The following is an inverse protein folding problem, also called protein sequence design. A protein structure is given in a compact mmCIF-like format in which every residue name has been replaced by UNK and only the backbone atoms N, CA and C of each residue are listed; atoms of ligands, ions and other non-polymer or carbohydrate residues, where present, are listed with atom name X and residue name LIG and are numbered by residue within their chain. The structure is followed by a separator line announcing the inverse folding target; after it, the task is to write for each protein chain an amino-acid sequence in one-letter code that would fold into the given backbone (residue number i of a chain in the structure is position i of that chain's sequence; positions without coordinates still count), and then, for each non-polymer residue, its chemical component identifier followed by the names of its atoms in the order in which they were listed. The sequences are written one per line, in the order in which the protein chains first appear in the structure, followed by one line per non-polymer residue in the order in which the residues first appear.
data_IF_845006435353
#
_entry.id   IF_845006435353
#
_cell.length_a   1.000
_cell.length_b   1.000
_cell.length_c   1.000
_cell.angle_alpha   90.00
_cell.angle_beta   90.00
_cell.angle_gamma   90.00
#
_symmetry.space_group_name_H-M   'P 1'
#
loop_
_entity.id
_entity.type
_entity.pdbx_description
1 polymer ?
#
# COMPACT_ATOMS: atom_id res chain seq x y z
N UNK A 1 40.16 -51.68 43.68
CA UNK A 1 40.59 -51.02 41.85
C UNK A 1 39.35 -51.34 41.05
N UNK A 2 38.61 -49.91 41.73
CA UNK A 2 36.93 -49.75 40.62
C UNK A 2 37.54 -48.33 40.07
N UNK A 3 37.58 -48.62 38.76
CA UNK A 3 37.44 -47.66 37.39
C UNK A 3 36.04 -47.14 37.80
N UNK A 4 35.64 -45.70 37.78
CA UNK A 4 34.51 -45.32 37.46
C UNK A 4 34.77 -44.71 36.11
N UNK A 5 33.36 -45.04 34.94
CA UNK A 5 32.98 -44.51 33.95
C UNK A 5 32.62 -43.16 34.03
N UNK A 6 32.91 -42.15 33.86
CA UNK A 6 31.96 -41.34 33.72
C UNK A 6 31.27 -41.19 31.96
N UNK A 7 30.52 -41.01 32.20
CA UNK A 7 29.62 -41.08 31.09
C UNK A 7 29.14 -39.69 31.01
N UNK A 8 29.56 -38.68 29.78
CA UNK A 8 29.17 -37.47 30.02
C UNK A 8 28.25 -37.68 28.95
N UNK A 9 27.12 -37.42 29.92
CA UNK A 9 25.79 -36.94 28.92
C UNK A 9 25.94 -35.89 28.37
N UNK A 10 26.30 -36.19 26.81
CA UNK A 10 25.67 -34.83 25.97
C UNK A 10 24.33 -34.75 25.71
N UNK A 11 24.19 -33.39 26.19
CA UNK A 11 23.15 -32.60 26.09
C UNK A 11 22.68 -32.08 25.31
N UNK A 12 22.08 -33.00 23.96
CA UNK A 12 21.37 -32.50 22.82
C UNK A 12 20.31 -31.01 22.77
N UNK A 13 21.35 -29.61 22.95
CA UNK A 13 20.51 -28.75 22.68
C UNK A 13 19.66 -29.07 21.42
N UNK A 14 18.20 -29.55 21.65
CA UNK A 14 17.06 -29.38 20.49
C UNK A 14 16.78 -28.13 20.13
N UNK A 15 18.08 -27.05 19.68
CA UNK A 15 17.37 -25.86 18.67
C UNK A 15 16.27 -26.12 18.05
N UNK A 16 15.06 -25.84 19.32
CA UNK A 16 13.79 -25.62 18.39
C UNK A 16 13.63 -24.77 17.26
N UNK A 17 12.97 -25.00 16.08
CA UNK A 17 13.03 -24.65 14.87
C UNK A 17 12.03 -23.31 15.02
N UNK A 18 12.52 -21.96 15.02
CA UNK A 18 12.28 -20.60 15.27
C UNK A 18 11.09 -20.42 14.25
N UNK A 19 9.71 -20.57 14.66
CA UNK A 19 8.71 -20.51 14.12
C UNK A 19 9.01 -19.25 13.50
N UNK A 20 8.49 -18.93 12.32
CA UNK A 20 8.48 -17.30 11.99
C UNK A 20 7.47 -17.18 12.28
N UNK A 21 7.29 -15.94 12.60
CA UNK A 21 6.19 -15.52 13.04
C UNK A 21 5.24 -15.10 11.07
N UNK A 22 3.87 -15.34 11.53
CA UNK A 22 2.78 -14.94 10.11
C UNK A 22 3.64 -13.62 9.39
N UNK A 23 3.62 -12.73 9.90
CA UNK A 23 4.28 -10.77 9.78
C UNK A 23 5.73 -11.86 8.74
N UNK A 24 6.54 -11.83 9.18
CA UNK A 24 8.00 -12.91 8.59
C UNK A 24 7.15 -13.52 7.64
N UNK A 25 6.66 -14.42 7.64
CA UNK A 25 6.65 -15.16 6.45
C UNK A 25 5.74 -14.48 5.23
N UNK A 26 4.67 -13.27 5.67
CA UNK A 26 4.82 -12.37 4.54
C UNK A 26 5.37 -11.32 4.19
N UNK A 27 5.94 -10.45 4.70
CA UNK A 27 7.39 -9.81 4.64
C UNK A 27 8.23 -10.43 3.58
N UNK A 28 9.19 -11.91 3.57
CA UNK A 28 9.82 -12.81 2.55
C UNK A 28 9.04 -12.72 1.36
N UNK A 29 7.70 -12.85 1.04
CA UNK A 29 7.14 -13.04 0.13
C UNK A 29 6.87 -12.28 -0.63
N UNK A 30 6.82 -10.49 0.11
CA UNK A 30 6.77 -9.49 -0.41
C UNK A 30 8.44 -9.14 -1.39
N UNK A 31 9.22 -9.53 -0.30
CA UNK A 31 10.56 -9.10 -0.62
C UNK A 31 11.36 -10.42 -1.80
N UNK A 32 10.46 -11.21 -2.15
CA UNK A 32 11.28 -12.36 -2.83
C UNK A 32 11.91 -13.41 -2.20
N UNK A 33 12.15 -13.70 -1.11
CA UNK A 33 13.88 -13.83 -0.43
C UNK A 33 13.50 -13.58 0.88
N UNK A 34 14.45 -14.52 1.93
CA UNK A 34 14.37 -13.72 3.20
C UNK A 34 15.40 -12.86 3.59
N UNK A 35 14.69 -11.54 4.07
CA UNK A 35 15.60 -10.05 4.05
C UNK A 35 16.21 -10.07 5.56
N UNK A 36 17.27 -9.50 5.39
CA UNK A 36 18.33 -9.22 6.60
C UNK A 36 17.35 -8.41 8.04
N UNK A 37 17.61 -9.07 9.14
CA UNK A 37 16.76 -7.98 10.13
C UNK A 37 16.22 -6.51 9.87
N UNK A 38 17.48 -6.07 9.62
CA UNK A 38 16.72 -4.52 9.63
C UNK A 38 16.31 -4.38 8.68
N UNK A 39 16.25 -4.90 7.81
CA UNK A 39 14.42 -4.47 6.86
C UNK A 39 13.56 -4.43 7.96
N UNK A 40 12.93 -5.91 8.42
CA UNK A 40 12.21 -5.78 9.14
C UNK A 40 11.69 -4.33 10.19
N UNK A 41 12.88 -3.68 10.41
CA UNK A 41 13.07 -2.28 11.11
C UNK A 41 12.88 -1.50 10.46
N UNK A 42 13.53 -1.53 8.97
CA UNK A 42 12.76 0.06 8.06
C UNK A 42 11.06 -0.52 7.46
N UNK A 43 10.85 -1.42 7.38
CA UNK A 43 9.21 -1.82 7.18
C UNK A 43 8.45 -0.81 8.25
N UNK A 44 8.72 -1.27 9.06
CA UNK A 44 7.74 -0.81 10.33
C UNK A 44 8.13 0.26 10.45
N UNK A 45 9.04 1.07 10.76
CA UNK A 45 9.60 2.44 10.71
C UNK A 45 8.37 2.98 9.78
N UNK A 46 8.29 2.89 8.22
CA UNK A 46 7.80 3.62 6.97
C UNK A 46 6.24 2.89 7.42
N UNK A 47 5.82 1.88 7.54
CA UNK A 47 4.35 2.04 7.92
C UNK A 47 3.84 2.69 9.31
N UNK A 48 4.47 2.65 10.17
CA UNK A 48 3.91 3.89 11.41
C UNK A 48 4.19 5.14 10.99
N UNK A 49 4.88 5.35 9.87
CA UNK A 49 4.68 7.08 9.63
C UNK A 49 3.35 7.39 8.97
N UNK A 50 3.33 6.03 8.05
CA UNK A 50 1.78 5.95 7.44
C UNK A 50 0.57 5.95 8.51
N UNK A 51 0.79 5.35 9.40
CA UNK A 51 -0.87 5.43 10.41
C UNK A 51 -0.46 6.38 11.28
N UNK A 52 0.63 7.50 11.50
CA UNK A 52 0.66 8.81 12.35
C UNK A 52 0.17 9.67 10.53
N UNK A 53 0.34 9.91 9.96
CA UNK A 53 -0.02 10.61 8.49
C UNK A 53 -0.41 9.79 7.26
N UNK A 54 -1.89 9.32 7.42
CA UNK A 54 -2.51 8.91 6.22
C UNK A 54 -2.57 9.59 4.85
N UNK A 55 -2.34 11.15 5.56
CA UNK A 55 -2.33 12.10 4.08
C UNK A 55 -0.66 11.81 3.31
N UNK A 56 0.21 11.26 3.91
CA UNK A 56 1.69 11.07 2.88
C UNK A 56 1.08 10.00 1.88
N UNK A 57 0.11 9.29 2.09
CA UNK A 57 -0.77 8.38 1.14
C UNK A 57 -1.23 9.09 -0.43
N UNK A 58 -0.13 9.24 -1.18
CA UNK A 58 -0.79 9.96 -2.31
C UNK A 58 -1.37 9.78 -3.56
N UNK A 59 -2.36 9.65 -4.11
CA UNK A 59 -2.62 8.65 -5.23
C UNK A 59 -1.23 9.70 -6.83
N UNK A 60 -0.31 8.53 -6.95
CA UNK A 60 0.29 8.74 -7.98
C UNK A 60 -0.53 9.60 -9.38
N UNK A 61 0.12 10.91 -9.46
CA UNK A 61 -0.78 11.45 -10.28
C UNK A 61 -0.66 10.62 -11.73
N UNK A 62 -1.93 10.53 -12.20
CA UNK A 62 -1.69 10.08 -13.40
C UNK A 62 -1.72 10.67 -14.35
N UNK A 63 -0.53 10.23 -15.57
CA UNK A 63 -0.15 10.24 -16.91
C UNK A 63 -1.59 11.61 -17.42
N UNK A 64 -1.38 12.79 -17.79
CA UNK A 64 -2.79 13.55 -17.73
C UNK A 64 -3.64 13.33 -19.06
N UNK A 65 -4.56 12.13 -19.07
CA UNK A 65 -5.24 11.93 -19.80
C UNK A 65 -5.89 12.89 -20.82
N UNK A 66 -5.69 13.30 -21.41
CA UNK A 66 -6.91 14.73 -22.35
C UNK A 66 -7.95 14.57 -21.49
N UNK A 67 -8.18 15.85 -20.92
CA UNK A 67 -9.75 16.43 -20.36
C UNK A 67 -10.48 16.57 -21.40
N UNK A 68 -10.29 16.78 -22.83
CA UNK A 68 -10.68 17.32 -23.97
C UNK A 68 -12.19 16.79 -23.70
N UNK A 69 -12.91 15.61 -23.44
CA UNK A 69 -14.12 15.23 -23.90
C UNK A 69 -14.98 15.29 -22.74
N UNK A 70 -14.55 15.05 -21.63
CA UNK A 70 -15.13 15.80 -20.25
C UNK A 70 -15.14 17.27 -19.85
N UNK A 71 -14.44 18.36 -20.58
CA UNK A 71 -14.64 19.57 -20.67
C UNK A 71 -15.45 20.40 -22.01
N UNK A 72 -15.94 19.19 -23.07
CA UNK A 72 -16.27 19.77 -23.89
C UNK A 72 -17.44 19.94 -23.32
N UNK A 73 -18.23 18.20 -22.84
CA UNK A 73 -19.28 17.60 -22.46
C UNK A 73 -19.77 18.90 -21.12
N UNK A 74 -18.62 19.15 -20.52
CA UNK A 74 -19.44 20.49 -19.22
C UNK A 74 -19.87 21.24 -19.97
N UNK A 75 -19.13 22.14 -21.00
CA UNK A 75 -19.20 23.46 -21.65
C UNK A 75 -20.31 22.80 -22.39
N UNK A 76 -21.04 21.78 -22.99
CA UNK A 76 -22.34 22.04 -24.36
C UNK A 76 -23.44 21.66 -23.05
N UNK A 77 -23.29 21.05 -21.68
CA UNK A 77 -24.28 21.38 -20.44
C UNK A 77 -24.41 22.40 -20.64
N UNK A 78 -23.26 23.49 -19.94
CA UNK A 78 -23.52 24.58 -19.54
C UNK A 78 -24.13 25.37 -20.15
N UNK A 79 -24.13 25.23 -21.72
CA UNK A 79 -24.44 26.10 -22.92
C UNK A 79 -26.23 25.66 -22.88
N UNK A 80 -26.50 24.48 -22.63
CA UNK A 80 -27.65 23.96 -22.89
C UNK A 80 -28.66 24.88 -21.57
N UNK A 81 -28.45 24.75 -20.41
CA UNK A 81 -28.94 25.25 -19.20
C UNK A 81 -29.09 26.50 -19.24
N UNK A 82 -28.30 27.32 -19.81
CA UNK A 82 -28.43 28.75 -20.24
C UNK A 82 -29.10 29.04 -21.42
N UNK A 83 -29.70 28.59 -22.17
CA UNK A 83 -30.25 28.98 -23.31
C UNK A 83 -31.91 28.06 -23.30
N UNK A 84 -33.15 29.15 -22.82
CA UNK A 84 -34.39 28.73 -22.80
C UNK A 84 -34.66 28.85 -23.83
N UNK A 85 -35.93 27.70 -24.20
CA UNK A 85 -36.63 26.74 -23.83
C UNK A 85 -35.17 25.77 -23.48
N UNK A 86 -35.08 25.59 -22.53
CA UNK A 86 -34.24 24.17 -21.56
C UNK A 86 -34.65 22.77 -22.31
N UNK A 87 -33.78 22.11 -22.80
CA UNK A 87 -34.45 20.55 -23.62
C UNK A 87 -33.58 19.59 -22.49
N UNK A 88 -34.68 19.36 -21.50
CA UNK A 88 -34.50 18.57 -20.53
C UNK A 88 -34.17 17.26 -20.76
N UNK A 89 -34.44 16.48 -21.56
CA UNK A 89 -33.96 15.18 -21.92
C UNK A 89 -32.43 15.10 -22.49
N UNK A 90 -32.14 16.15 -23.33
CA UNK A 90 -30.73 15.99 -23.70
C UNK A 90 -29.69 16.75 -22.31
N UNK A 91 -29.88 17.61 -21.21
CA UNK A 91 -29.43 17.90 -20.58
C UNK A 91 -29.29 16.50 -19.40
N UNK A 92 -30.83 16.07 -19.12
CA UNK A 92 -30.02 14.55 -18.53
C UNK A 92 -29.45 13.89 -19.22
N UNK A 93 -29.23 13.48 -20.25
CA UNK A 93 -28.46 12.40 -20.53
C UNK A 93 -26.93 13.14 -21.29
N UNK A 94 -26.55 14.13 -21.08
CA UNK A 94 -25.51 14.75 -20.82
C UNK A 94 -24.70 14.81 -19.59
N UNK A 95 -25.69 14.41 -18.86
CA UNK A 95 -25.36 15.15 -17.41
C UNK A 95 -24.87 13.39 -16.67
N UNK A 96 -25.95 12.83 -17.39
CA UNK A 96 -25.09 10.69 -17.49
C UNK A 96 -24.20 10.44 -17.94
N UNK A 97 -24.22 10.77 -18.99
CA UNK A 97 -23.17 10.74 -19.64
C UNK A 97 -21.44 11.70 -18.97
N UNK A 98 -21.02 12.64 -18.90
CA UNK A 98 -20.61 13.32 -17.76
C UNK A 98 -20.13 12.75 -16.84
N UNK A 99 -21.07 12.10 -15.66
CA UNK A 99 -20.82 11.79 -14.62
C UNK A 99 -20.49 9.75 -14.84
N UNK A 100 -20.65 9.05 -16.11
CA UNK A 100 -20.78 8.21 -16.19
C UNK A 100 -18.66 8.38 -16.60
N UNK A 101 -18.38 9.32 -17.32
CA UNK A 101 -16.89 9.85 -17.96
C UNK A 101 -16.14 10.01 -17.10
N UNK A 102 -16.94 10.19 -15.49
CA UNK A 102 -15.91 11.03 -14.57
C UNK A 102 -15.74 9.60 -13.61
N UNK A 103 -16.57 9.06 -13.70
CA UNK A 103 -16.82 7.65 -12.87
C UNK A 103 -15.49 6.62 -13.27
N UNK A 104 -15.46 6.74 -14.63
CA UNK A 104 -14.45 5.81 -15.24
C UNK A 104 -13.05 6.73 -15.29
N UNK A 105 -13.46 7.63 -15.05
CA UNK A 105 -11.78 8.59 -14.85
C UNK A 105 -11.40 8.71 -13.40
N UNK A 106 -11.81 8.26 -12.25
CA UNK A 106 -11.53 7.48 -11.29
C UNK A 106 -10.65 6.44 -11.59
N UNK A 107 -9.41 6.70 -11.75
CA UNK A 107 -8.52 5.24 -11.68
C UNK A 107 -8.16 4.11 -10.51
N UNK A 108 -8.20 3.03 -10.91
CA UNK A 108 -7.57 2.03 -9.25
C UNK A 108 -7.04 2.36 -8.81
N UNK A 109 -5.82 3.60 -8.82
CA UNK A 109 -4.95 4.18 -7.99
C UNK A 109 -5.41 4.79 -6.97
N UNK A 110 -6.36 5.82 -7.91
CA UNK A 110 -7.44 6.59 -6.52
C UNK A 110 -8.46 6.12 -5.88
N UNK A 111 -9.21 4.86 -5.91
CA UNK A 111 -9.97 3.99 -5.26
C UNK A 111 -8.59 3.29 -4.31
N UNK A 112 -7.45 3.07 -5.08
CA UNK A 112 -6.61 2.09 -3.69
C UNK A 112 -6.26 2.79 -2.19
N UNK A 113 -6.17 4.65 -3.21
CA UNK A 113 -5.41 5.56 -2.31
C UNK A 113 -6.55 5.81 -1.15
N UNK A 114 -7.65 6.24 -1.25
CA UNK A 114 -8.52 6.36 -0.54
C UNK A 114 -9.10 5.10 0.32
N UNK A 115 -9.04 4.03 -0.06
CA UNK A 115 -8.68 2.41 0.56
C UNK A 115 -7.98 2.20 1.42
N UNK A 116 -6.61 2.47 1.14
CA UNK A 116 -5.38 2.65 1.82
C UNK A 116 -5.60 3.86 2.84
N UNK A 117 -5.94 4.88 2.35
CA UNK A 117 -6.08 6.35 3.77
C UNK A 117 -6.73 5.71 4.62
N UNK A 118 -7.99 4.90 4.14
CA UNK A 118 -8.70 4.54 5.83
C UNK A 118 -7.93 3.59 6.67
N UNK A 119 -7.56 2.55 5.47
CA UNK A 119 -6.94 1.48 5.88
C UNK A 119 -6.01 1.82 7.30
N UNK A 120 -5.12 2.78 7.36
CA UNK A 120 -3.70 2.91 7.94
C UNK A 120 -4.52 4.25 8.86
N UNK A 121 -5.44 4.26 8.76
CA UNK A 121 -6.54 5.81 9.74
C UNK A 121 -7.18 4.15 11.20
N UNK A 122 -7.55 3.23 10.58
CA UNK A 122 -7.85 2.15 11.49
C UNK A 122 -6.91 1.68 12.37
N UNK A 123 -5.52 2.02 12.42
CA UNK A 123 -4.27 1.44 13.07
C UNK A 123 -3.86 2.30 13.90
N UNK A 124 -3.26 1.88 14.93
CA UNK A 124 -2.34 2.25 16.01
C UNK A 124 -0.90 2.20 15.95
N UNK A 125 -0.44 2.98 16.27
CA UNK A 125 1.50 2.26 15.77
C UNK A 125 1.41 1.07 16.84
N UNK A 126 2.62 0.20 15.61
CA UNK A 126 2.79 -0.81 15.68
C UNK A 126 4.69 -0.84 16.23
N UNK A 127 4.57 -1.66 17.46
CA UNK A 127 6.08 -2.34 18.07
C UNK A 127 6.62 -3.71 17.27
N UNK A 128 5.13 -4.26 16.38
CA UNK A 128 6.00 -5.12 15.68
C UNK A 128 5.04 -4.90 14.33
N UNK A 129 5.43 -5.88 13.23
CA UNK A 129 4.70 -6.14 11.67
C UNK A 129 3.62 -6.89 11.70
N UNK A 130 2.72 -6.28 11.37
CA UNK A 130 1.41 -7.13 11.43
C UNK A 130 0.92 -7.64 10.06
N UNK A 131 0.90 -8.73 10.40
CA UNK A 131 0.55 -9.84 8.50
C UNK A 131 -0.63 -8.83 8.09
N UNK A 132 -1.61 -8.63 8.48
CA UNK A 132 -2.93 -8.11 8.16
C UNK A 132 -2.70 -6.68 7.13
N UNK A 133 -2.21 -5.86 7.59
CA UNK A 133 -1.26 -4.75 7.18
C UNK A 133 -1.00 -4.95 5.76
N UNK A 134 0.50 -5.73 6.14
CA UNK A 134 1.59 -5.73 5.10
C UNK A 134 1.12 -6.17 3.66
N UNK A 135 0.00 -7.41 3.75
CA UNK A 135 -0.84 -8.23 3.06
C UNK A 135 -1.93 -7.24 2.46
N UNK A 136 -2.57 -6.45 3.31
CA UNK A 136 -3.41 -5.38 2.96
C UNK A 136 -3.35 -4.23 1.94
N UNK A 137 -2.21 -3.55 2.70
CA UNK A 137 -1.57 -2.42 1.62
C UNK A 137 -0.19 -1.79 0.78
N UNK A 138 0.79 -3.73 1.61
CA UNK A 138 1.99 -3.46 0.51
C UNK A 138 2.04 -4.56 -0.42
N UNK A 139 2.19 -3.78 -2.17
CA UNK A 139 2.67 -4.79 -3.19
C UNK A 139 3.72 -5.94 -3.39
N UNK A 140 5.07 -4.89 -2.97
CA UNK A 140 6.13 -5.15 -3.28
C UNK A 140 7.02 -4.98 -2.38
N UNK A 141 7.96 -5.14 -1.89
CA UNK A 141 9.38 -4.66 -0.86
C UNK A 141 10.50 -5.05 -1.80
N UNK A 142 11.20 -3.75 -1.92
CA UNK A 142 12.74 -3.71 -3.12
C UNK A 142 13.71 -3.41 -1.91
N UNK A 143 14.89 -4.21 -1.86
CA UNK A 143 15.70 -3.61 -1.17
C UNK A 143 17.39 -3.76 -2.07
N UNK A 144 17.55 -2.62 -1.81
CA UNK A 144 18.61 -1.94 -3.08
C UNK A 144 19.81 -1.04 -2.07
N UNK A 145 21.11 -1.55 -1.99
CA UNK A 145 22.19 -0.66 -1.36
C UNK A 145 21.84 -0.02 -0.16
N UNK A 146 21.18 -1.36 0.93
CA UNK A 146 21.01 -0.79 1.85
C UNK A 146 19.82 -0.08 2.37
N UNK A 147 19.18 0.38 1.15
CA UNK A 147 17.81 0.87 0.88
C UNK A 147 16.57 0.11 1.06
N UNK A 148 15.36 0.44 1.73
CA UNK A 148 14.58 -0.80 1.60
C UNK A 148 13.36 0.48 0.47
N UNK A 149 12.70 -0.06 -0.07
CA UNK A 149 11.47 0.53 -1.23
C UNK A 149 10.33 0.04 -1.02
N UNK A 150 9.07 0.38 -0.56
CA UNK A 150 7.93 -0.38 -0.26
C UNK A 150 7.39 0.25 -1.61
N UNK A 151 6.35 -0.69 -2.32
CA UNK A 151 5.55 -0.47 -3.77
C UNK A 151 4.21 -1.00 -2.55
N UNK A 152 3.10 0.25 -2.62
CA UNK A 152 1.84 0.24 -2.24
C UNK A 152 1.10 -0.59 -3.21
N UNK A 153 -0.25 -0.74 -3.10
CA UNK A 153 -1.26 -1.02 -3.59
C UNK A 153 -1.61 -0.23 -4.59
N UNK A 154 -1.62 1.33 -4.36
CA UNK A 154 -2.14 2.48 -5.21
C UNK A 154 -1.12 2.43 -5.72
N UNK A 155 0.64 1.70 -6.47
CA UNK A 155 1.39 1.69 -6.68
C UNK A 155 2.24 2.80 -6.57
N UNK A 156 2.17 3.51 -5.12
CA UNK A 156 2.85 4.61 -4.95
C UNK A 156 4.26 4.03 -4.27
N UNK A 157 5.46 4.80 -4.38
CA UNK A 157 6.53 4.24 -3.81
C UNK A 157 7.30 4.93 -2.70
N UNK A 158 7.62 3.92 -1.59
CA UNK A 158 8.00 5.22 -0.86
C UNK A 158 9.57 4.30 -0.14
N UNK A 159 10.54 5.02 -0.26
CA UNK A 159 11.89 4.87 0.46
C UNK A 159 12.80 5.35 1.60
N UNK A 160 12.51 4.21 2.50
CA UNK A 160 13.52 4.06 3.95
C UNK A 160 14.68 4.38 3.47
N UNK A 161 15.28 5.82 3.69
CA UNK A 161 16.96 5.27 3.54
C UNK A 161 17.77 4.98 5.40
N UNK A 162 18.71 4.72 5.22
CA UNK A 162 19.18 4.65 6.70
C UNK A 162 19.46 5.95 6.98
N UNK A 163 18.98 6.58 7.95
CA UNK A 163 19.34 7.67 9.12
C UNK A 163 20.38 6.97 9.90
N UNK A 164 21.34 6.86 9.52
CA UNK A 164 22.72 7.22 10.35
C UNK A 164 22.36 8.46 11.34
#
# INVERSE_FOLDING_TARGET
EGQFHMVQARRQERTTPCQKSPAQKELRKLCGGSPPAWVERQVLGLLNRLIQRPELIACPVPEAKPLSEVDKLRRELDELLHRPPVDETRARRLAFRLAALQLNAIGPEEYETLRLRRLFQGWAPMAELEQELLHESVRRITVSNGTVTILLKNNQTLEGGNYT
#
